data_IF_548950467644
#
_entry.id   IF_548950467644
#
_cell.length_a   1.000
_cell.length_b   1.000
_cell.length_c   1.000
_cell.angle_alpha   90.00
_cell.angle_beta   90.00
_cell.angle_gamma   90.00
#
_symmetry.space_group_name_H-M   'P 1'
#
loop_
_entity.id
_entity.type
_entity.pdbx_description
1 polymer ?
#
# COMPACT_ATOMS: atom_id res chain seq x y z
N UNK A 1 5.36 -1.27 24.38
CA UNK A 1 7.26 -0.70 24.23
C UNK A 1 6.96 0.43 23.11
N UNK A 2 7.87 1.55 23.27
CA UNK A 2 7.77 2.82 22.63
C UNK A 2 9.56 2.14 21.30
N UNK A 3 8.96 2.81 20.27
CA UNK A 3 10.03 2.94 19.22
C UNK A 3 11.18 2.98 20.02
N UNK A 4 12.60 2.63 19.82
CA UNK A 4 13.92 3.13 20.65
C UNK A 4 15.14 4.12 19.85
N UNK A 5 14.60 3.96 18.99
CA UNK A 5 15.14 4.84 17.45
C UNK A 5 14.07 5.64 16.48
N UNK A 6 14.96 6.56 15.94
CA UNK A 6 14.22 7.22 15.18
C UNK A 6 13.89 6.24 13.47
N UNK A 7 14.63 5.32 13.24
CA UNK A 7 14.45 4.32 12.14
C UNK A 7 13.42 3.16 12.74
N UNK A 8 13.52 2.90 13.68
CA UNK A 8 12.50 1.91 14.39
C UNK A 8 11.10 2.66 14.22
N UNK A 9 10.66 4.10 14.91
CA UNK A 9 9.45 4.27 14.05
C UNK A 9 9.18 4.98 12.48
N UNK A 10 10.07 5.20 12.13
CA UNK A 10 9.91 5.26 10.89
C UNK A 10 9.58 3.88 9.93
N UNK A 11 9.94 2.96 10.41
CA UNK A 11 10.12 1.53 9.59
C UNK A 11 8.96 1.08 10.25
N UNK A 12 8.15 0.95 11.34
CA UNK A 12 6.96 1.15 12.08
C UNK A 12 5.69 2.09 11.32
N UNK A 13 6.15 3.06 11.33
CA UNK A 13 4.69 4.04 10.69
C UNK A 13 4.77 3.77 8.99
N UNK A 14 6.16 2.58 8.19
CA UNK A 14 6.18 2.94 6.64
C UNK A 14 5.67 1.65 6.82
N UNK A 15 5.59 0.71 7.65
CA UNK A 15 4.71 -0.78 7.42
C UNK A 15 4.00 -1.12 7.34
N UNK A 16 3.28 -0.45 8.57
CA UNK A 16 2.15 -0.08 8.72
C UNK A 16 1.05 1.09 7.66
N UNK A 17 1.76 1.65 6.68
CA UNK A 17 1.26 2.97 5.70
C UNK A 17 1.23 1.39 4.73
N UNK A 18 2.38 0.46 4.58
CA UNK A 18 2.59 -0.25 3.11
C UNK A 18 1.17 -1.33 3.56
N UNK A 19 1.19 -1.70 4.85
CA UNK A 19 0.24 -3.51 4.80
C UNK A 19 -1.18 -2.21 4.40
N UNK A 20 -2.06 -0.84 4.61
CA UNK A 20 -3.10 -0.71 4.60
C UNK A 20 -3.06 -0.64 2.54
N UNK A 21 -2.24 0.27 2.77
CA UNK A 21 -1.51 0.25 0.62
C UNK A 21 -2.05 -1.20 0.01
N UNK A 22 -1.29 -2.56 0.26
CA UNK A 22 -1.25 -3.26 0.18
C UNK A 22 -2.46 -4.41 0.07
N UNK A 23 -3.39 -4.14 1.24
CA UNK A 23 -4.66 -4.93 1.75
C UNK A 23 -5.59 -4.20 0.87
N UNK A 24 -5.25 -3.01 0.97
CA UNK A 24 -6.58 -2.13 -0.78
C UNK A 24 -6.49 -2.51 -2.18
N UNK A 25 -5.00 -2.86 -2.31
CA UNK A 25 -4.86 -3.65 -3.56
C UNK A 25 -5.25 -4.91 -3.62
N UNK A 26 -5.20 -5.85 -2.61
CA UNK A 26 -5.73 -6.97 -2.34
C UNK A 26 -7.63 -7.07 -2.87
N UNK A 27 -7.90 -6.60 -2.22
CA UNK A 27 -8.86 -6.04 -1.96
C UNK A 27 -9.74 -5.84 -3.63
N UNK A 28 -9.46 -4.89 -3.97
CA UNK A 28 -9.31 -4.53 -5.62
C UNK A 28 -8.90 -6.12 -6.53
N UNK A 29 -7.95 -6.68 -6.22
CA UNK A 29 -7.35 -7.95 -7.12
C UNK A 29 -8.56 -9.16 -6.78
N UNK A 30 -9.16 -9.28 -6.23
CA UNK A 30 -10.26 -9.96 -5.84
C UNK A 30 -11.42 -9.77 -6.01
N UNK A 31 -11.84 -8.25 -6.33
CA UNK A 31 -13.21 -8.02 -7.27
C UNK A 31 -13.20 -7.51 -8.46
N UNK A 32 -11.71 -7.02 -8.90
CA UNK A 32 -11.58 -7.27 -10.38
C UNK A 32 -10.70 -7.99 -11.00
N UNK A 33 -11.34 -9.06 -11.72
CA UNK A 33 -10.48 -9.90 -12.43
C UNK A 33 -9.65 -9.75 -13.20
N UNK A 34 -9.76 -7.99 -14.21
CA UNK A 34 -8.40 -7.85 -14.68
C UNK A 34 -7.11 -7.60 -13.78
N UNK A 35 -7.09 -7.29 -13.23
CA UNK A 35 -6.25 -6.98 -12.01
C UNK A 35 -5.13 -8.37 -11.38
N UNK A 36 -5.64 -9.34 -11.81
CA UNK A 36 -5.35 -10.52 -10.98
C UNK A 36 -4.57 -11.12 -11.91
N UNK A 37 -4.16 -11.31 -13.41
CA UNK A 37 -2.99 -11.28 -14.27
C UNK A 37 -2.38 -10.43 -14.79
N UNK A 38 -0.96 -10.89 -15.52
CA UNK A 38 -0.22 -10.05 -15.81
C UNK A 38 -0.88 -9.58 -17.35
N UNK A 39 -1.09 -7.92 -17.34
CA UNK A 39 -1.00 -7.54 -18.23
C UNK A 39 -0.86 -7.04 -19.46
N UNK A 40 -0.49 -7.16 -20.48
CA UNK A 40 0.53 -6.67 -21.76
C UNK A 40 0.01 -5.20 -21.84
N UNK A 41 -0.73 -4.62 -21.29
CA UNK A 41 -1.03 -3.09 -21.78
C UNK A 41 0.21 -2.50 -21.22
N UNK A 42 0.58 -1.17 -22.40
CA UNK A 42 1.12 -0.09 -21.92
C UNK A 42 1.04 0.25 -20.53
N UNK A 43 2.13 0.86 -19.94
CA UNK A 43 1.85 1.18 -18.53
C UNK A 43 0.76 2.57 -18.53
N UNK A 44 0.78 3.05 -19.68
CA UNK A 44 -0.25 4.14 -19.22
C UNK A 44 -1.79 3.71 -19.33
N UNK A 45 -1.92 2.89 -20.24
CA UNK A 45 -3.20 1.92 -19.73
C UNK A 45 -3.38 1.44 -18.65
N UNK A 46 -2.21 0.50 -18.21
CA UNK A 46 -2.17 0.10 -16.78
C UNK A 46 -2.75 0.54 -15.61
N UNK A 47 -2.49 2.08 -15.65
CA UNK A 47 -2.59 3.25 -14.58
C UNK A 47 -3.68 3.28 -14.94
N UNK A 48 -4.46 3.49 -15.96
CA UNK A 48 -6.04 3.90 -16.29
C UNK A 48 -7.03 2.98 -15.98
N UNK A 49 -6.84 1.43 -15.68
CA UNK A 49 -7.48 0.46 -15.22
C UNK A 49 -7.53 0.84 -13.99
N UNK A 50 -6.15 0.55 -13.48
CA UNK A 50 -6.14 0.89 -12.05
C UNK A 50 -6.87 1.93 -11.80
N UNK A 51 -7.04 3.09 -11.99
CA UNK A 51 -8.31 4.28 -11.69
C UNK A 51 -9.27 3.55 -11.95
N UNK A 52 -9.76 3.38 -12.94
CA UNK A 52 -11.01 2.94 -12.56
C UNK A 52 -11.19 1.87 -12.14
N UNK A 53 -10.87 0.63 -11.86
CA UNK A 53 -10.89 0.02 -10.34
C UNK A 53 -11.52 0.92 -9.53
N UNK A 54 -10.19 1.79 -9.47
CA UNK A 54 -10.71 2.39 -8.17
C UNK A 54 -11.87 3.29 -8.10
N UNK A 55 -12.37 4.34 -8.60
CA UNK A 55 -13.43 4.51 -9.09
C UNK A 55 -14.91 3.67 -8.84
N UNK A 56 -14.65 2.84 -9.40
CA UNK A 56 -15.69 1.98 -9.74
C UNK A 56 -16.18 1.53 -8.18
N UNK A 57 -14.74 1.15 -7.66
CA UNK A 57 -15.01 0.26 -6.22
C UNK A 57 -15.42 1.61 -4.88
N UNK A 58 -15.27 2.91 -4.82
CA UNK A 58 -15.54 3.85 -4.27
C UNK A 58 -17.12 4.17 -4.51
N UNK A 59 -17.69 4.18 -6.02
CA UNK A 59 -18.68 4.25 -6.22
C UNK A 59 -19.88 2.98 -5.50
N UNK A 60 -19.31 2.01 -5.12
CA UNK A 60 -20.05 1.08 -4.87
C UNK A 60 -19.93 0.71 -3.63
N UNK A 61 -19.25 0.82 -2.89
CA UNK A 61 -18.97 1.33 -1.05
C UNK A 61 -20.32 2.56 -1.27
N UNK A 62 -20.37 3.52 -1.17
CA UNK A 62 -20.95 4.65 -1.41
C UNK A 62 -22.63 4.53 -2.12
N UNK A 63 -22.95 3.71 -2.95
CA UNK A 63 -23.82 3.52 -3.47
C UNK A 63 -24.95 2.05 -2.67
N UNK A 64 -24.11 1.08 -2.48
CA UNK A 64 -24.24 -0.24 -2.09
C UNK A 64 -23.47 -0.31 -0.69
N UNK A 65 -24.16 -0.02 0.48
CA UNK A 65 -23.87 -0.29 1.83
C UNK A 65 -23.31 -1.75 1.87
N UNK A 66 -24.47 -2.48 1.43
CA UNK A 66 -24.36 -4.05 2.13
C UNK A 66 -23.97 -4.67 0.82
N UNK A 67 -22.88 -4.49 0.28
CA UNK A 67 -21.98 -5.28 -0.96
C UNK A 67 -21.95 -6.34 -0.62
N UNK A 68 -22.54 -7.67 -0.79
CA UNK A 68 -21.88 -9.19 -0.38
C UNK A 68 -20.33 -9.59 -0.63
N UNK A 69 -20.23 -8.85 -1.92
CA UNK A 69 -18.81 -8.88 -1.89
C UNK A 69 -17.87 -8.28 -0.88
N UNK A 70 -18.18 -7.08 -0.31
CA UNK A 70 -17.63 -6.39 0.76
C UNK A 70 -17.48 -7.62 1.51
N UNK A 71 -18.36 -8.24 1.78
CA UNK A 71 -18.05 -9.05 3.37
C UNK A 71 -17.39 -9.82 2.74
N UNK A 72 -17.26 -10.91 1.59
CA UNK A 72 -16.24 -12.42 0.85
C UNK A 72 -14.86 -11.86 1.15
N UNK A 73 -14.86 -10.05 0.84
CA UNK A 73 -13.22 -9.85 0.40
C UNK A 73 -12.69 -9.21 1.76
N UNK A 74 -13.36 -8.79 3.00
CA UNK A 74 -13.13 -8.82 4.22
C UNK A 74 -12.38 -9.81 5.03
N UNK A 75 -12.78 -11.23 4.59
CA UNK A 75 -12.07 -12.38 4.52
C UNK A 75 -10.51 -12.33 4.40
N UNK A 76 -9.71 -12.35 6.30
CA UNK A 76 -8.24 -12.65 5.32
C UNK A 76 -8.10 -13.55 4.66
N UNK A 77 -7.62 -13.42 2.99
CA UNK A 77 -7.42 -13.60 1.91
C UNK A 77 -5.96 -13.96 2.40
N UNK A 78 -5.65 -15.31 2.50
CA UNK A 78 -4.36 -15.65 2.80
C UNK A 78 -3.68 -14.68 2.17
N UNK A 79 -2.24 -14.44 2.48
CA UNK A 79 -1.47 -13.59 1.71
C UNK A 79 -1.02 -14.11 0.32
N UNK A 80 -1.57 -13.58 -0.66
CA UNK A 80 -1.61 -13.57 -2.10
C UNK A 80 0.29 -13.60 -2.24
N UNK A 81 1.24 -14.57 -1.89
CA UNK A 81 2.18 -13.75 -2.01
C UNK A 81 2.50 -14.33 -3.90
N UNK A 82 2.70 -12.55 -4.46
CA UNK A 82 2.40 -12.70 -5.91
C UNK A 82 3.76 -12.82 -5.63
N UNK A 83 3.80 -14.42 -6.26
CA UNK A 83 6.11 -14.63 -6.42
C UNK A 83 6.46 -13.57 -7.18
N UNK A 84 5.73 -12.70 -7.95
CA UNK A 84 6.51 -11.98 -9.13
C UNK A 84 6.34 -10.44 -8.47
N UNK A 85 6.29 -9.95 -7.47
CA UNK A 85 6.71 -8.42 -6.79
C UNK A 85 8.54 -8.68 -6.99
N UNK A 86 9.02 -8.30 -8.32
CA UNK A 86 9.93 -7.86 -8.07
C UNK A 86 10.41 -7.13 -7.09
N UNK A 87 11.27 -7.40 -5.98
CA UNK A 87 11.45 -6.68 -4.86
C UNK A 87 12.39 -5.66 -5.86
N UNK A 88 12.52 -4.30 -6.01
CA UNK A 88 13.47 -3.69 -6.50
C UNK A 88 14.99 -3.85 -5.54
N UNK A 89 15.21 -4.50 -6.00
CA UNK A 89 16.72 -4.97 -5.19
C UNK A 89 18.08 -3.99 -5.28
N UNK A 90 17.65 -2.82 -5.93
CA UNK A 90 18.61 -2.31 -5.75
C UNK A 90 17.88 -0.75 -6.78
N UNK A 91 17.65 -0.20 -5.47
CA UNK A 91 16.85 1.47 -5.16
C UNK A 91 18.70 2.07 -5.77
N UNK A 92 19.51 2.67 -6.39
CA UNK A 92 20.11 3.43 -6.50
C UNK A 92 20.46 4.11 -4.99
N UNK A 93 21.83 4.26 -4.88
CA UNK A 93 22.36 5.00 -3.91
C UNK A 93 21.79 6.36 -3.78
N UNK A 94 20.88 6.84 -4.10
CA UNK A 94 20.57 7.87 -4.17
C UNK A 94 20.56 8.84 -2.62
N UNK A 95 21.41 9.48 -2.47
CA UNK A 95 22.18 10.60 -1.57
C UNK A 95 20.95 11.18 -1.08
N UNK A 96 19.89 11.71 -1.76
CA UNK A 96 18.79 12.44 -1.39
C UNK A 96 17.67 12.02 -1.11
N UNK A 97 17.47 10.69 -1.66
CA UNK A 97 16.86 10.01 -0.99
C UNK A 97 16.60 9.54 0.33
N UNK A 98 17.79 9.20 0.39
CA UNK A 98 18.47 8.77 1.76
C UNK A 98 18.45 10.29 2.31
N UNK A 99 18.52 10.74 2.72
CA UNK A 99 18.60 12.15 3.30
C UNK A 99 17.11 12.30 3.73
N UNK A 100 15.96 12.77 2.67
CA UNK A 100 14.75 13.07 2.77
C UNK A 100 14.12 11.99 3.72
N UNK A 101 14.25 10.85 3.49
CA UNK A 101 14.33 9.61 4.45
C UNK A 101 14.92 9.87 5.79
N UNK A 102 15.87 10.22 6.03
CA UNK A 102 16.62 10.03 7.33
C UNK A 102 16.02 11.70 7.97
N UNK A 103 15.99 12.82 6.90
CA UNK A 103 15.41 14.00 7.76
C UNK A 103 13.48 13.73 8.06
N UNK A 104 12.45 13.11 7.42
CA UNK A 104 11.50 12.66 7.58
C UNK A 104 11.59 11.60 9.15
N UNK A 105 11.98 10.81 9.09
CA UNK A 105 12.57 9.98 10.17
C UNK A 105 13.24 10.76 11.48
N UNK A 106 13.50 11.84 11.71
CA UNK A 106 14.36 13.05 12.31
C UNK A 106 12.80 13.54 13.07
N UNK A 107 12.21 14.39 12.28
CA UNK A 107 10.91 15.20 12.36
C UNK A 107 9.58 14.28 13.26
N UNK A 108 9.67 13.16 12.38
CA UNK A 108 8.82 12.07 13.08
C UNK A 108 9.01 11.72 14.30
N UNK A 109 10.45 11.27 15.01
CA UNK A 109 10.72 10.78 16.40
C UNK A 109 11.01 12.08 17.33
N UNK A 110 11.47 12.97 16.73
CA UNK A 110 11.45 14.37 17.64
C UNK A 110 9.80 14.67 18.17
N UNK A 111 8.64 14.64 17.08
CA UNK A 111 7.41 14.53 16.93
C UNK A 111 6.84 13.78 18.58
N UNK A 112 7.48 12.83 17.93
CA UNK A 112 7.03 11.50 18.79
C UNK A 112 7.59 11.88 20.41
N UNK A 113 8.74 12.35 20.56
CA UNK A 113 9.08 12.69 21.55
C UNK A 113 8.62 13.54 22.66
N UNK A 114 7.75 15.01 21.43
CA UNK A 114 7.13 15.99 22.48
C UNK A 114 5.91 15.74 22.49
N UNK A 115 5.16 14.28 22.20
CA UNK A 115 3.87 13.74 22.63
C UNK A 115 4.16 13.21 23.74
N UNK A 116 5.34 12.40 24.57
CA UNK A 116 5.33 11.47 25.62
C UNK A 116 5.76 11.79 27.07
#
# INVERSE_FOLDING_TARGET
MGPQNKEELFNLKHSSARNVIEHAFGLLKVRWAILRSHSFYPMKVQNRIMMACCYLHNFLCREIPDDPLEEEITEPTEPHTDSNVAYVSTIENNLVWNAWRDELAHMMYAEWLGRS
#
